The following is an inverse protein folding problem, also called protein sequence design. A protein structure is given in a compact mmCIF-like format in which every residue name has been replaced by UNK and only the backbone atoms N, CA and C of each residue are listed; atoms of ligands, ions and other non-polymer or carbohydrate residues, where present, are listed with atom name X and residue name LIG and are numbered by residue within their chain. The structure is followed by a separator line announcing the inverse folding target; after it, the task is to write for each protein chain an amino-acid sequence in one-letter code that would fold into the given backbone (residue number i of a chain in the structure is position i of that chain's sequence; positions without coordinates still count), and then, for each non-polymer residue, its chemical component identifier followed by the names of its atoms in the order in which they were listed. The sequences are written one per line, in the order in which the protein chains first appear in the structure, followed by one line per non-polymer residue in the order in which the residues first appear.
data_IF_596881637192
#
_entry.id   IF_596881637192
#
_cell.length_a   1.000
_cell.length_b   1.000
_cell.length_c   1.000
_cell.angle_alpha   90.00
_cell.angle_beta   90.00
_cell.angle_gamma   90.00
#
_symmetry.space_group_name_H-M   'P 1'
#
loop_
_entity.id
_entity.type
_entity.pdbx_description
1 polymer ?
#
# COMPACT_ATOMS: atom_id res chain seq x y z
N UNK A 1 23.56 6.57 18.31
CA UNK A 1 22.39 6.22 18.23
C UNK A 1 22.34 6.11 16.80
N UNK A 2 21.83 4.82 16.56
CA UNK A 2 21.88 4.04 14.90
C UNK A 2 20.01 4.47 14.88
N UNK A 3 19.26 5.08 14.22
CA UNK A 3 18.01 5.62 13.80
C UNK A 3 17.54 4.06 13.09
N UNK A 4 16.34 3.77 13.88
CA UNK A 4 16.66 2.50 13.23
C UNK A 4 15.38 3.14 12.42
N UNK A 5 15.57 2.85 11.02
CA UNK A 5 14.74 3.44 10.17
C UNK A 5 13.14 3.21 10.29
N UNK A 6 12.31 4.48 10.57
CA UNK A 6 10.65 4.38 10.19
C UNK A 6 9.81 3.19 9.63
N UNK A 7 9.96 2.18 10.31
CA UNK A 7 9.02 1.29 9.16
C UNK A 7 8.07 1.91 8.50
N UNK A 8 7.70 1.41 6.95
CA UNK A 8 6.66 1.60 6.59
C UNK A 8 5.38 0.59 6.78
N UNK A 9 4.19 2.04 7.06
CA UNK A 9 3.43 1.07 7.06
C UNK A 9 2.34 0.47 6.16
N UNK A 10 1.76 -0.70 6.35
CA UNK A 10 1.23 -1.34 5.41
C UNK A 10 -0.38 -1.26 5.63
N UNK A 11 -1.31 -0.34 4.98
CA UNK A 11 -2.91 -0.27 5.03
C UNK A 11 -3.50 -1.12 4.31
N UNK A 12 -3.74 -2.50 4.71
CA UNK A 12 -4.94 -3.27 4.46
C UNK A 12 -6.26 -2.75 3.72
N UNK A 13 -6.66 -3.03 2.38
CA UNK A 13 -8.09 -2.63 1.99
C UNK A 13 -8.50 -3.59 2.19
N UNK A 14 -9.62 -2.92 2.72
CA UNK A 14 -11.40 -4.31 3.12
C UNK A 14 -12.47 -3.19 2.53
N UNK A 15 -12.87 -3.59 1.35
CA UNK A 15 -13.97 -3.06 0.84
C UNK A 15 -15.52 -3.98 0.76
N UNK A 16 -16.59 -3.12 1.36
CA UNK A 16 -17.82 -3.56 1.72
C UNK A 16 -18.33 -2.99 0.57
N UNK A 17 -18.95 -3.18 -0.66
CA UNK A 17 -19.70 -2.60 -1.76
C UNK A 17 -20.26 -3.76 -2.27
N UNK A 18 -21.17 -3.93 -3.03
CA UNK A 18 -22.18 -4.63 -3.91
C UNK A 18 -20.90 -5.54 -4.92
N UNK A 19 -20.06 -4.41 -5.56
CA UNK A 19 -19.37 -5.37 -6.53
C UNK A 19 -18.56 -6.35 -5.78
N UNK A 20 -17.97 -6.48 -4.77
CA UNK A 20 -17.08 -7.27 -4.06
C UNK A 20 -17.19 -8.49 -3.75
N UNK A 21 -18.42 -8.68 -3.35
CA UNK A 21 -18.53 -10.55 -3.42
C UNK A 21 -20.14 -11.03 -4.18
N UNK A 22 -19.78 -11.99 -4.19
CA UNK A 22 -21.02 -12.51 -5.37
C UNK A 22 -22.68 -12.28 -4.17
N UNK A 23 -23.50 -12.79 -4.75
CA UNK A 23 -24.54 -13.34 -3.98
C UNK A 23 -25.49 -13.88 -2.77
N UNK A 24 -24.14 -13.38 -1.75
CA UNK A 24 -24.85 -13.56 -0.63
C UNK A 24 -25.23 -12.23 -0.11
N UNK A 25 -26.46 -12.60 0.99
CA UNK A 25 -27.06 -11.36 1.39
C UNK A 25 -26.34 -10.85 2.46
N UNK A 26 -27.20 -9.99 3.28
CA UNK A 26 -25.84 -8.80 3.77
C UNK A 26 -25.03 -9.39 4.67
N UNK A 27 -25.42 -9.91 5.51
CA UNK A 27 -24.62 -10.59 6.93
C UNK A 27 -23.65 -11.23 6.07
N UNK A 28 -23.69 -12.40 5.35
CA UNK A 28 -22.38 -13.27 4.43
C UNK A 28 -21.29 -12.08 3.98
N UNK A 29 -21.88 -10.99 3.43
CA UNK A 29 -21.11 -10.16 3.48
C UNK A 29 -19.92 -9.14 4.09
N UNK A 30 -20.87 -9.20 5.57
CA UNK A 30 -20.14 -8.61 6.81
C UNK A 30 -19.19 -9.73 7.01
N UNK A 31 -19.54 -10.86 7.17
CA UNK A 31 -18.67 -12.00 7.54
C UNK A 31 -17.38 -12.45 6.93
N UNK A 32 -17.38 -12.26 5.58
CA UNK A 32 -16.38 -12.28 4.47
C UNK A 32 -15.42 -11.29 4.69
N UNK A 33 -15.80 -9.38 4.36
CA UNK A 33 -15.28 -9.12 5.19
C UNK A 33 -14.70 -8.71 6.20
N UNK A 34 -14.97 -9.44 7.29
CA UNK A 34 -14.31 -9.02 8.17
C UNK A 34 -13.12 -10.11 8.05
N UNK A 35 -13.57 -11.51 7.85
CA UNK A 35 -12.43 -12.53 7.72
C UNK A 35 -11.29 -12.02 6.98
N UNK A 36 -12.13 -11.56 5.48
CA UNK A 36 -11.11 -10.63 5.10
C UNK A 36 -10.01 -9.85 5.75
N UNK A 37 -9.96 -8.87 6.88
CA UNK A 37 -9.75 -8.07 7.61
C UNK A 37 -8.90 -8.86 8.82
N UNK A 38 -9.18 -9.63 8.83
CA UNK A 38 -8.39 -10.36 10.14
C UNK A 38 -7.26 -11.49 9.13
N UNK A 39 -7.24 -11.74 8.05
CA UNK A 39 -6.38 -12.79 7.23
C UNK A 39 -5.65 -11.28 6.90
N UNK A 40 -6.08 -10.56 6.23
CA UNK A 40 -4.93 -9.06 6.63
C UNK A 40 -3.54 -8.68 7.31
N UNK A 41 -4.61 -8.48 8.56
CA UNK A 41 -4.01 -8.46 9.35
C UNK A 41 -2.74 -9.42 9.86
N UNK A 42 -3.08 -10.88 9.95
CA UNK A 42 -2.37 -12.02 10.07
C UNK A 42 -1.20 -12.11 9.19
N UNK A 43 -1.45 -11.07 7.53
CA UNK A 43 -0.19 -11.20 6.84
C UNK A 43 0.29 -10.32 6.86
N UNK A 44 0.05 -9.52 8.31
CA UNK A 44 1.31 -8.51 8.41
C UNK A 44 0.63 -6.96 8.48
N UNK A 45 -0.52 -6.63 7.96
CA UNK A 45 -0.74 -5.12 8.01
C UNK A 45 -1.14 -4.39 8.97
N UNK A 46 -0.54 -3.19 9.46
CA UNK A 46 -0.72 -2.56 10.37
C UNK A 46 -1.64 -1.99 10.66
N UNK A 47 -2.68 -1.48 9.63
CA UNK A 47 -4.06 -0.43 9.64
C UNK A 47 -4.89 -1.41 8.86
N UNK A 48 -6.27 -1.60 9.44
CA UNK A 48 -7.33 -2.23 8.29
C UNK A 48 -7.61 -0.77 7.85
N UNK A 49 -7.58 -0.61 6.63
CA UNK A 49 -9.08 0.65 5.82
C UNK A 49 -10.19 -0.04 5.55
N UNK A 50 -11.50 0.37 6.19
CA UNK A 50 -12.41 -0.11 5.20
C UNK A 50 -13.59 0.59 4.99
N UNK A 51 -13.18 0.31 3.87
CA UNK A 51 -14.15 1.40 2.78
C UNK A 51 -16.06 0.67 2.42
N UNK A 52 -16.77 1.70 2.77
CA UNK A 52 -18.34 0.94 2.55
C UNK A 52 -18.95 1.78 1.35
N UNK A 53 -18.20 2.77 0.18
CA UNK A 53 -18.80 3.39 -0.64
C UNK A 53 -17.60 3.03 -1.71
N UNK A 54 -17.67 2.67 -3.25
CA UNK A 54 -16.87 2.73 -4.32
C UNK A 54 -16.04 3.69 -4.65
N UNK A 55 -14.90 3.84 -4.91
CA UNK A 55 -14.22 5.10 -5.21
C UNK A 55 -13.92 5.11 -6.44
N UNK A 56 -14.08 4.41 -7.34
CA UNK A 56 -14.03 4.03 -8.48
C UNK A 56 -14.56 4.73 -9.54
N UNK A 57 -14.09 5.55 -10.80
CA UNK A 57 -14.44 6.16 -11.85
C UNK A 57 -15.68 5.78 -12.06
N UNK A 58 -17.38 6.39 -12.23
CA UNK A 58 -18.42 6.28 -12.37
C UNK A 58 -19.46 5.30 -11.59
N UNK A 59 -18.57 5.07 -10.24
CA UNK A 59 -19.17 4.35 -9.09
C UNK A 59 -20.21 5.51 -8.77
N UNK A 60 -21.83 4.91 -8.52
CA UNK A 60 -22.68 6.12 -7.96
C UNK A 60 -22.35 5.92 -6.63
N UNK A 61 -22.44 7.28 -5.75
CA UNK A 61 -22.50 7.59 -4.80
C UNK A 61 -23.89 7.05 -3.78
N UNK A 62 -23.49 5.87 -2.88
CA UNK A 62 -24.38 5.52 -1.98
C UNK A 62 -24.90 6.46 -1.01
N UNK A 63 -26.27 6.05 -0.24
CA UNK A 63 -26.46 6.85 0.88
C UNK A 63 -25.80 6.39 2.03
N UNK A 64 -25.61 7.22 3.08
CA UNK A 64 -25.04 7.34 4.22
C UNK A 64 -25.42 6.67 4.99
N UNK A 65 -26.67 6.39 5.72
CA UNK A 65 -27.20 5.51 5.82
C UNK A 65 -26.97 3.61 5.80
N UNK A 66 -26.37 3.57 4.25
CA UNK A 66 -25.81 2.30 3.68
C UNK A 66 -24.87 2.31 3.74
N UNK A 67 -23.78 3.15 3.87
CA UNK A 67 -22.42 3.25 3.80
C UNK A 67 -22.12 2.42 5.34
N UNK A 68 -22.89 3.66 6.35
CA UNK A 68 -23.09 3.02 7.98
C UNK A 68 -23.53 1.40 8.19
N UNK A 69 -24.22 1.62 7.23
CA UNK A 69 -24.62 0.05 7.58
C UNK A 69 -23.36 -1.58 7.46
N UNK A 70 -22.93 -0.96 6.57
CA UNK A 70 -21.55 -2.11 5.90
C UNK A 70 -20.83 -1.85 6.59
N UNK A 71 -20.05 -0.23 6.84
CA UNK A 71 -18.77 -0.66 7.61
C UNK A 71 -18.85 -0.69 9.10
N UNK A 72 -19.87 -0.42 9.80
CA UNK A 72 -19.73 0.00 11.24
C UNK A 72 -19.39 -1.57 12.15
N UNK A 73 -20.66 -2.44 11.30
CA UNK A 73 -20.27 -4.44 11.73
C UNK A 73 -18.59 -4.57 11.72
N UNK A 74 -18.57 -4.11 10.65
CA UNK A 74 -16.72 -4.88 10.24
C UNK A 74 -15.76 -4.07 11.27
N UNK A 75 -15.98 -3.11 11.24
CA UNK A 75 -15.06 -2.20 11.92
C UNK A 75 -15.20 -2.66 13.56
N UNK A 76 -16.17 -2.72 14.16
CA UNK A 76 -16.42 -3.54 15.29
C UNK A 76 -15.86 -4.29 16.04
N UNK A 77 -15.81 -5.51 14.65
CA UNK A 77 -15.38 -6.92 14.90
C UNK A 77 -14.23 -6.73 15.03
N UNK A 78 -13.68 -6.15 14.02
CA UNK A 78 -12.17 -5.76 13.69
C UNK A 78 -11.31 -5.56 15.17
N UNK A 79 -12.00 -4.25 15.65
CA UNK A 79 -11.35 -3.32 16.23
C UNK A 79 -11.62 -4.51 18.01
N UNK A 80 -12.94 -5.48 18.10
CA UNK A 80 -12.74 -6.31 19.10
C UNK A 80 -12.04 -7.27 18.98
N UNK A 81 -10.86 -7.46 17.90
CA UNK A 81 -9.63 -7.93 17.98
C UNK A 81 -8.44 -7.77 18.22
N UNK A 82 -8.69 -6.47 18.79
CA UNK A 82 -7.53 -5.49 18.87
C UNK A 82 -6.89 -4.79 17.42
N UNK A 83 -7.73 -4.82 16.47
CA UNK A 83 -6.67 -4.42 14.98
C UNK A 83 -6.92 -2.82 14.76
N UNK A 84 -5.92 -2.44 14.59
CA UNK A 84 -5.84 -1.36 14.42
C UNK A 84 -6.81 -0.87 12.90
N UNK A 85 -8.14 0.03 12.84
CA UNK A 85 -9.22 0.26 11.98
C UNK A 85 -8.95 1.38 11.27
N UNK A 86 -8.97 1.90 10.40
CA UNK A 86 -9.12 3.04 9.51
C UNK A 86 -10.47 2.85 8.94
N UNK A 87 -11.34 4.09 8.59
CA UNK A 87 -12.46 4.36 7.78
C UNK A 87 -11.99 4.89 6.73
N UNK A 88 -12.64 4.41 5.76
CA UNK A 88 -12.37 5.29 4.52
C UNK A 88 -14.16 5.68 4.05
N UNK A 89 -14.13 7.14 4.42
CA UNK A 89 -14.82 7.93 4.12
C UNK A 89 -14.67 9.33 3.53
N UNK A 90 -15.93 10.08 3.17
CA UNK A 90 -16.09 11.31 3.06
C UNK A 90 -16.92 11.77 3.63
N UNK A 91 -17.37 11.60 4.72
CA UNK A 91 -18.76 11.67 5.55
C UNK A 91 -18.55 12.08 6.62
N UNK A 92 -18.47 12.94 7.55
CA UNK A 92 -18.47 13.02 8.74
C UNK A 92 -18.84 12.40 9.77
N UNK A 93 -20.61 12.11 9.62
CA UNK A 93 -21.41 11.39 10.26
C UNK A 93 -20.63 9.91 10.02
N UNK A 94 -20.65 9.31 9.51
CA UNK A 94 -20.09 8.01 8.90
C UNK A 94 -18.87 7.88 9.84
N UNK A 95 -17.76 8.64 9.50
CA UNK A 95 -16.58 8.72 10.14
C UNK A 95 -16.74 8.68 12.04
N UNK A 96 -17.77 9.52 12.37
CA UNK A 96 -18.45 9.64 14.08
C UNK A 96 -18.46 8.09 14.47
N UNK A 97 -19.50 7.54 13.76
CA UNK A 97 -20.21 6.16 14.10
C UNK A 97 -19.25 5.35 13.33
N UNK A 98 -18.17 5.54 12.99
CA UNK A 98 -17.15 4.41 12.63
C UNK A 98 -16.00 4.39 14.19
N UNK A 99 -15.77 5.41 14.48
CA UNK A 99 -14.98 6.12 15.72
C UNK A 99 -15.63 5.58 17.28
N UNK A 100 -16.85 5.64 17.02
CA UNK A 100 -17.51 5.04 18.03
C UNK A 100 -17.89 3.49 17.72
N UNK A 101 -17.49 2.96 17.11
CA UNK A 101 -17.34 1.30 16.72
C UNK A 101 -16.30 0.93 16.95
N UNK A 102 -14.64 2.04 17.05
CA UNK A 102 -13.32 1.52 17.28
C UNK A 102 -12.50 1.80 16.50
N UNK A 103 -12.68 2.86 15.50
CA UNK A 103 -12.17 2.90 14.00
C UNK A 103 -11.02 4.21 15.33
N UNK A 104 -9.93 4.19 14.68
CA UNK A 104 -8.96 5.00 15.24
C UNK A 104 -8.32 5.86 14.46
N UNK A 105 -8.50 6.03 13.29
CA UNK A 105 -8.10 6.29 11.62
C UNK A 105 -9.29 6.83 11.08
N UNK A 106 -9.23 7.84 10.57
CA UNK A 106 -10.13 8.33 9.50
C UNK A 106 -8.98 8.32 8.15
N UNK A 107 -9.68 7.94 6.79
CA UNK A 107 -9.10 8.12 5.33
C UNK A 107 -10.18 8.60 4.57
N UNK A 108 -10.17 10.30 4.07
CA UNK A 108 -10.64 11.05 3.32
C UNK A 108 -10.28 11.45 2.06
N UNK A 109 -10.83 10.68 1.50
CA UNK A 109 -10.45 10.77 -0.35
C UNK A 109 -10.41 12.13 -0.92
N UNK A 110 -11.13 12.71 -0.07
CA UNK A 110 -11.86 14.05 -0.47
C UNK A 110 -10.99 15.17 0.01
N UNK A 111 -10.03 14.61 1.25
CA UNK A 111 -8.77 15.78 1.99
C UNK A 111 -10.03 17.24 2.69
N UNK A 112 -11.40 16.66 2.77
CA UNK A 112 -12.06 17.61 3.85
C UNK A 112 -13.01 18.28 2.90
N UNK A 113 -12.92 18.18 1.33
CA UNK A 113 -13.70 18.98 0.68
C UNK A 113 -15.06 18.84 0.55
N UNK A 114 -15.42 17.35 0.55
CA UNK A 114 -16.94 16.83 0.16
C UNK A 114 -17.68 17.07 1.54
N UNK A 115 -17.39 16.94 2.23
CA UNK A 115 -17.98 17.65 4.25
C UNK A 115 -17.64 18.61 4.60
N UNK A 116 -18.23 19.35 5.09
CA UNK A 116 -17.22 20.80 6.01
C UNK A 116 -17.32 20.12 7.15
N UNK A 117 -18.19 19.15 7.83
CA UNK A 117 -17.70 18.80 9.32
C UNK A 117 -17.14 18.05 9.62
N UNK A 118 -16.29 17.49 8.27
CA UNK A 118 -14.90 16.78 8.62
C UNK A 118 -14.01 17.12 9.65
N UNK A 119 -14.01 18.24 8.72
CA UNK A 119 -12.67 18.88 9.94
C UNK A 119 -12.93 19.25 11.18
N UNK A 120 -13.87 19.93 11.81
CA UNK A 120 -14.34 20.18 13.24
C UNK A 120 -14.36 19.17 13.40
N UNK A 121 -15.08 17.78 13.31
CA UNK A 121 -15.13 16.70 13.89
C UNK A 121 -14.00 16.02 14.42
N UNK A 122 -12.59 16.25 13.31
CA UNK A 122 -11.73 15.13 13.48
C UNK A 122 -10.42 15.96 14.40
N UNK A 123 -10.59 17.70 14.15
CA UNK A 123 -10.32 18.28 15.58
C UNK A 123 -11.21 18.50 16.74
N UNK A 124 -12.05 17.49 16.71
CA UNK A 124 -12.73 17.23 18.47
C UNK A 124 -12.59 15.48 18.65
N UNK A 125 -11.79 14.86 18.04
CA UNK A 125 -11.63 13.60 18.19
C UNK A 125 -9.94 13.20 18.45
N UNK A 126 -9.26 14.20 17.83
CA UNK A 126 -7.84 14.14 17.72
C UNK A 126 -7.20 13.17 17.20
N UNK A 127 -7.88 12.23 15.95
CA UNK A 127 -7.28 11.37 15.57
C UNK A 127 -6.30 10.89 14.36
N UNK A 128 -5.72 10.52 13.64
CA UNK A 128 -4.96 10.61 12.29
C UNK A 128 -6.04 10.27 11.56
N UNK A 129 -6.03 11.61 10.62
CA UNK A 129 -6.36 12.03 9.40
C UNK A 129 -6.07 11.53 8.08
N UNK A 130 -6.10 11.09 7.14
CA UNK A 130 -5.52 11.01 6.02
C UNK A 130 -6.46 11.23 5.03
N UNK A 131 -5.17 12.88 4.85
CA UNK A 131 -5.91 13.75 4.02
C UNK A 131 -5.67 13.66 2.40
N UNK A 132 -6.68 13.10 1.24
CA UNK A 132 -6.14 12.91 -0.01
C UNK A 132 -5.83 14.02 -0.81
N UNK A 133 -5.28 14.20 -1.87
CA UNK A 133 -5.63 15.44 -3.31
C UNK A 133 -6.94 14.76 -3.56
N UNK A 134 -7.73 15.90 -3.78
CA UNK A 134 -8.95 15.64 -4.45
C UNK A 134 -9.10 16.71 -5.51
N UNK A 135 -9.80 16.46 -6.52
CA UNK A 135 -9.96 17.75 -7.29
C UNK A 135 -11.87 18.06 -7.74
N UNK A 136 -12.72 17.43 -6.91
CA UNK A 136 -13.49 17.59 -6.92
C UNK A 136 -14.60 18.06 -5.76
N UNK A 137 -15.72 18.94 -5.84
CA UNK A 137 -16.51 19.40 -5.03
C UNK A 137 -17.16 18.47 -4.24
N UNK A 138 -18.06 17.37 -4.78
CA UNK A 138 -18.98 16.20 -4.73
C UNK A 138 -18.33 14.96 -4.55
N UNK A 139 -19.26 13.92 -3.93
CA UNK A 139 -18.64 12.75 -3.69
C UNK A 139 -19.12 12.29 -4.69
N UNK A 140 -18.71 12.85 -5.85
CA UNK A 140 -18.42 11.76 -7.46
C UNK A 140 -17.04 12.31 -7.85
N UNK A 141 -16.61 11.05 -8.58
CA UNK A 141 -14.97 11.29 -8.50
C UNK A 141 -15.22 11.97 -10.01
N UNK A 142 -14.94 13.11 -10.42
CA UNK A 142 -14.69 13.66 -11.88
C UNK A 142 -13.43 13.27 -12.64
N UNK A 143 -13.47 12.40 -13.38
CA UNK A 143 -12.16 12.15 -14.55
C UNK A 143 -12.05 13.52 -15.07
N UNK A 144 -12.32 14.47 -15.47
CA UNK A 144 -12.24 15.69 -15.95
C UNK A 144 -11.04 16.41 -15.80
N UNK A 145 -10.81 16.71 -14.47
CA UNK A 145 -10.37 17.58 -13.70
C UNK A 145 -8.68 17.33 -13.71
N UNK A 146 -8.37 17.03 -14.75
CA UNK A 146 -6.42 16.57 -15.21
C UNK A 146 -5.95 17.68 -15.74
N UNK A 147 -6.22 18.98 -15.96
CA UNK A 147 -5.60 20.22 -16.05
C UNK A 147 -4.51 20.36 -15.29
N UNK A 148 -3.00 20.53 -15.35
CA UNK A 148 -2.28 20.66 -14.40
C UNK A 148 -1.40 21.04 -15.32
N UNK A 149 -0.45 22.38 -14.78
CA UNK A 149 0.15 23.05 -15.17
C UNK A 149 1.70 22.61 -14.93
N UNK A 150 2.21 21.98 -13.95
CA UNK A 150 2.60 21.50 -13.30
C UNK A 150 2.13 20.51 -12.06
N UNK A 151 1.94 19.40 -12.34
CA UNK A 151 1.36 18.25 -11.27
C UNK A 151 1.77 17.95 -10.11
N UNK A 152 3.24 17.94 -9.95
CA UNK A 152 4.24 17.89 -8.49
C UNK A 152 3.94 19.40 -7.70
N UNK A 153 4.27 20.52 -8.45
CA UNK A 153 3.78 21.86 -7.35
C UNK A 153 2.20 22.09 -7.50
N UNK A 154 1.38 21.82 -7.97
CA UNK A 154 -0.29 21.95 -8.01
C UNK A 154 -0.90 20.87 -7.06
N UNK A 155 -0.39 19.98 -7.25
CA UNK A 155 -0.43 18.85 -5.85
C UNK A 155 -0.46 18.87 -4.20
N UNK A 156 0.91 19.84 -4.53
CA UNK A 156 1.59 20.27 -3.36
C UNK A 156 0.94 21.13 -2.73
N UNK A 157 0.69 22.20 -3.47
CA UNK A 157 -0.63 23.42 -3.26
C UNK A 157 -1.19 23.32 -2.66
N UNK A 158 -2.08 22.06 -3.58
CA UNK A 158 -3.92 22.28 -3.71
C UNK A 158 -4.01 21.69 -2.13
N UNK A 159 -2.63 19.91 -1.61
CA UNK A 159 -2.73 19.33 -0.47
C UNK A 159 -2.70 20.52 0.64
N UNK A 160 -1.62 21.87 0.41
CA UNK A 160 -1.57 22.70 1.43
C UNK A 160 -2.76 23.69 2.01
N UNK A 161 -2.95 23.81 1.11
CA UNK A 161 -4.75 24.50 1.10
C UNK A 161 -5.69 23.60 2.00
N UNK A 162 -5.54 22.37 1.71
CA UNK A 162 -6.72 21.54 2.87
C UNK A 162 -5.80 21.00 4.06
N UNK A 163 -5.12 20.96 4.29
CA UNK A 163 -4.36 21.79 5.48
C UNK A 163 -3.87 22.71 6.39
N UNK A 164 -4.10 24.02 5.82
CA UNK A 164 -4.35 25.13 6.11
C UNK A 164 -6.11 24.76 6.67
N UNK A 165 -6.98 24.40 5.97
CA UNK A 165 -8.28 24.34 6.58
C UNK A 165 -8.56 23.49 7.27
N UNK A 166 -7.76 22.33 8.08
CA UNK A 166 -8.03 21.24 8.98
C UNK A 166 -7.40 21.72 9.88
N UNK A 167 -6.36 22.82 9.50
CA UNK A 167 -5.65 23.23 11.02
C UNK A 167 -6.51 24.35 11.95
N UNK A 168 -6.60 25.19 10.67
CA UNK A 168 -7.64 26.49 11.06
C UNK A 168 -9.28 26.12 11.68
N UNK A 169 -9.82 24.87 11.08
CA UNK A 169 -10.66 24.02 11.97
C UNK A 169 -10.46 23.06 13.48
N UNK A 170 -9.01 23.43 14.21
CA UNK A 170 -8.52 22.64 14.98
C UNK A 170 -7.60 21.37 15.22
N UNK A 171 -7.92 20.84 13.70
CA UNK A 171 -6.79 19.68 13.38
C UNK A 171 -5.52 20.22 13.80
N UNK A 172 -4.72 18.99 14.86
CA UNK A 172 -3.51 19.02 15.06
C UNK A 172 -2.59 18.37 13.88
N UNK A 173 -1.44 19.23 13.85
CA UNK A 173 -0.71 18.84 12.41
C UNK A 173 0.19 17.43 12.85
N UNK A 174 0.14 17.18 13.47
CA UNK A 174 1.06 15.49 14.18
C UNK A 174 0.06 14.35 13.55
N UNK A 175 -0.98 14.48 13.57
CA UNK A 175 -2.49 14.06 13.46
C UNK A 175 -3.12 13.50 11.70
N UNK A 176 -1.73 14.84 10.81
CA UNK A 176 -2.14 14.84 9.17
C UNK A 176 -1.29 13.54 8.62
N UNK A 177 -2.00 13.35 7.61
CA UNK A 177 -0.84 12.24 6.56
C UNK A 177 -1.40 12.75 5.30
N UNK A 178 -0.49 12.89 4.62
CA UNK A 178 -0.92 13.64 2.69
C UNK A 178 -0.72 11.94 2.37
N UNK A 179 -2.05 12.02 1.55
CA UNK A 179 -2.13 11.13 0.23
C UNK A 179 -1.88 12.22 -1.18
N UNK A 180 -0.95 11.97 -2.04
CA UNK A 180 -1.02 12.75 -3.17
C UNK A 180 -1.96 12.06 -4.54
N UNK A 181 -2.81 11.08 -4.07
CA UNK A 181 -4.30 10.71 -5.13
C UNK A 181 -3.68 10.08 -6.36
N UNK A 182 -2.99 9.20 -6.27
CA UNK A 182 -2.69 8.70 -7.39
C UNK A 182 -3.72 8.07 -8.16
N UNK A 183 -4.30 8.26 -9.09
CA UNK A 183 -5.14 7.92 -10.16
C UNK A 183 -6.73 8.37 -10.40
N UNK A 184 -6.61 9.59 -9.17
CA UNK A 184 -7.46 10.37 -8.74
C UNK A 184 -6.97 11.60 -10.03
N UNK A 185 -8.41 12.06 -10.73
CA UNK A 185 -7.85 13.20 -11.59
C UNK A 185 -6.85 13.64 -12.31
N UNK A 186 -6.18 12.28 -12.77
CA UNK A 186 -4.81 12.19 -13.13
C UNK A 186 -4.23 11.55 -13.90
N UNK A 187 -3.60 11.88 -15.18
CA UNK A 187 -3.19 10.00 -16.33
C UNK A 187 -2.05 10.05 -15.73
N UNK A 188 -1.68 8.57 -16.46
CA UNK A 188 -0.79 7.88 -16.02
C UNK A 188 0.84 8.21 -15.84
N UNK A 189 0.81 9.41 -17.05
CA UNK A 189 1.75 10.02 -16.74
C UNK A 189 2.17 11.25 -15.54
N UNK A 190 0.95 11.56 -15.12
CA UNK A 190 1.21 12.51 -13.58
C UNK A 190 1.48 11.85 -12.49
N UNK A 191 1.03 10.39 -12.69
CA UNK A 191 1.18 9.35 -11.32
C UNK A 191 2.41 8.98 -11.19
N UNK A 192 3.16 9.26 -12.32
CA UNK A 192 4.76 8.61 -12.50
C UNK A 192 5.42 9.79 -12.01
N UNK A 193 5.02 11.36 -12.44
CA UNK A 193 5.84 12.11 -11.73
C UNK A 193 5.72 12.38 -10.83
N UNK A 194 4.84 12.10 -9.76
CA UNK A 194 4.13 11.96 -7.95
C UNK A 194 4.65 11.14 -7.74
N UNK A 195 5.32 9.85 -8.15
CA UNK A 195 5.96 8.96 -7.43
C UNK A 195 7.77 9.34 -7.67
N UNK A 196 7.98 9.44 -8.62
CA UNK A 196 9.76 10.27 -9.20
C UNK A 196 9.86 11.27 -7.82
N UNK A 197 8.87 12.13 -7.59
CA UNK A 197 8.66 13.55 -6.76
C UNK A 197 8.24 13.22 -4.92
N UNK A 198 8.59 11.89 -5.08
CA UNK A 198 8.18 11.35 -3.23
C UNK A 198 9.19 12.39 -2.47
N UNK A 199 10.02 12.79 -2.53
CA UNK A 199 11.02 13.53 -2.01
C UNK A 199 10.91 14.97 -2.16
N UNK A 200 10.10 15.53 -3.11
CA UNK A 200 9.61 16.95 -2.92
C UNK A 200 8.23 16.99 -2.13
N UNK A 201 7.31 15.94 -1.57
CA UNK A 201 6.05 15.83 -1.37
C UNK A 201 6.43 15.63 0.40
N UNK A 202 7.72 14.94 0.64
CA UNK A 202 8.32 14.73 1.84
C UNK A 202 8.49 16.37 2.22
N UNK A 203 9.10 17.19 1.67
CA UNK A 203 9.57 18.52 2.12
C UNK A 203 8.30 19.15 2.61
N UNK A 204 6.76 18.65 2.26
CA UNK A 204 5.90 19.66 2.68
C UNK A 204 5.85 19.60 4.52
N UNK A 205 6.76 18.32 5.19
CA UNK A 205 6.55 18.78 6.50
C UNK A 205 5.77 17.28 7.17
N UNK A 206 5.22 16.20 6.29
CA UNK A 206 4.11 15.66 6.58
C UNK A 206 4.12 14.13 6.34
N UNK A 207 3.80 13.17 6.76
CA UNK A 207 3.91 11.94 6.83
C UNK A 207 3.03 11.42 5.47
N UNK A 208 3.69 10.86 4.40
CA UNK A 208 3.00 10.61 2.90
C UNK A 208 2.82 9.22 2.81
N UNK A 209 1.22 8.94 2.46
CA UNK A 209 0.81 7.84 2.23
C UNK A 209 0.92 7.41 1.01
N UNK A 210 1.43 6.42 0.13
CA UNK A 210 0.99 6.21 -1.13
C UNK A 210 0.17 5.04 -1.73
N UNK A 211 -0.90 4.84 -2.23
CA UNK A 211 -2.13 4.74 -2.63
C UNK A 211 -2.09 3.91 -4.32
N UNK A 212 -0.87 2.98 -4.56
CA UNK A 212 -0.70 2.95 -6.25
C UNK A 212 -1.18 1.40 -6.26
N UNK A 213 -1.70 0.63 -5.71
CA UNK A 213 -2.32 -0.78 -5.59
C UNK A 213 -3.20 -0.93 -6.58
N UNK A 214 -3.54 -2.06 -7.44
CA UNK A 214 -4.15 -2.04 -8.91
C UNK A 214 -4.39 -1.23 -9.36
N UNK A 215 -3.50 0.21 -9.09
CA UNK A 215 -4.21 1.32 -9.95
C UNK A 215 -4.07 1.26 -12.02
N UNK A 216 -4.95 1.46 -12.60
CA UNK A 216 -4.85 1.19 -13.83
C UNK A 216 -3.76 2.05 -14.43
N UNK A 217 -3.06 3.32 -14.01
CA UNK A 217 -1.47 3.18 -14.95
C UNK A 217 -0.63 2.77 -14.47
N UNK A 218 -0.56 1.32 -13.78
CA UNK A 218 0.48 0.14 -14.00
C UNK A 218 -0.30 -1.11 -14.91
N UNK A 219 -1.70 -1.00 -15.16
CA UNK A 219 -1.96 -1.82 -16.25
C UNK A 219 -1.63 -1.55 -17.41
N UNK A 220 -1.83 0.10 -17.14
CA UNK A 220 -1.24 0.26 -19.24
C UNK A 220 0.54 0.43 -18.98
N UNK A 221 0.97 0.19 -18.14
CA UNK A 221 2.32 0.14 -18.11
C UNK A 221 2.85 -1.37 -18.58
N UNK A 222 1.89 -2.13 -17.90
CA UNK A 222 2.24 -3.70 -18.18
C UNK A 222 1.31 -3.90 -19.40
N UNK A 223 0.71 -3.08 -20.36
CA UNK A 223 0.51 -3.64 -21.73
C UNK A 223 1.21 -4.52 -22.20
N UNK A 224 0.44 -5.48 -22.85
CA UNK A 224 0.86 -7.19 -23.46
C UNK A 224 1.48 -6.83 -25.03
N UNK A 225 1.71 -7.92 -25.58
CA UNK A 225 2.04 -7.35 -27.14
C UNK A 225 1.26 -6.62 -28.17
N UNK A 226 -0.12 -7.32 -27.72
CA UNK A 226 -1.45 -6.86 -28.29
C UNK A 226 -1.73 -6.18 -27.85
N UNK A 227 -1.50 -5.09 -27.05
CA UNK A 227 -2.08 -4.00 -26.77
C UNK A 227 -2.93 -4.01 -25.67
N UNK A 228 -2.97 -4.96 -24.91
CA UNK A 228 -3.96 -5.50 -23.46
C UNK A 228 -3.37 -4.93 -22.67
N UNK A 229 -4.22 -3.82 -21.71
CA UNK A 229 -3.45 -3.48 -20.45
C UNK A 229 -3.98 -4.92 -19.58
N UNK A 230 -2.88 -4.44 -18.13
CA UNK A 230 -3.06 -6.51 -17.65
C UNK A 230 -4.23 -5.54 -16.95
N UNK A 231 -5.20 -6.85 -16.48
CA UNK A 231 -6.52 -6.70 -15.13
C UNK A 231 -5.88 -6.35 -14.13
N UNK A 232 -7.01 -6.12 -12.91
CA UNK A 232 -6.23 -5.01 -12.00
C UNK A 232 -5.99 -6.38 -10.76
N UNK A 233 -6.21 -7.42 -11.17
CA UNK A 233 -5.30 -8.92 -9.97
C UNK A 233 -4.36 -9.40 -10.67
N UNK A 234 -3.96 -9.02 -11.73
CA UNK A 234 -2.28 -9.20 -12.27
C UNK A 234 -1.37 -7.75 -12.14
N UNK A 235 -1.76 -7.09 -11.15
CA UNK A 235 -1.35 -5.98 -11.24
C UNK A 235 -0.37 -6.10 -10.10
N UNK A 236 -0.17 -6.82 -9.10
CA UNK A 236 0.55 -7.24 -7.69
C UNK A 236 1.98 -7.06 -7.31
N UNK A 237 2.80 -7.48 -8.48
CA UNK A 237 4.00 -7.54 -8.67
C UNK A 237 4.65 -6.06 -8.61
N UNK A 238 3.86 -5.40 -9.58
CA UNK A 238 4.23 -4.01 -10.11
C UNK A 238 3.70 -3.37 -8.45
N UNK A 239 2.73 -3.59 -7.44
CA UNK A 239 2.08 -2.91 -6.65
C UNK A 239 3.53 -2.85 -5.54
N UNK A 240 3.79 -4.36 -5.32
CA UNK A 240 4.75 -4.80 -4.43
C UNK A 240 6.15 -3.83 -4.74
N UNK A 241 6.64 -4.08 -6.12
CA UNK A 241 7.92 -2.64 -6.39
C UNK A 241 7.35 -1.73 -6.15
N UNK A 242 6.46 -0.80 -6.28
CA UNK A 242 6.14 0.18 -5.69
C UNK A 242 6.28 0.54 -4.42
N UNK A 243 5.77 -0.33 -3.41
CA UNK A 243 5.90 -0.70 -2.10
C UNK A 243 7.34 -0.58 -1.74
N UNK A 244 8.47 -1.45 -2.19
CA UNK A 244 9.66 -1.22 -2.18
C UNK A 244 10.42 0.33 -2.48
N UNK A 245 10.15 0.64 -3.60
CA UNK A 245 10.66 1.85 -4.01
C UNK A 245 9.82 3.17 -2.96
N UNK A 246 8.49 2.91 -2.42
CA UNK A 246 8.11 3.93 -1.67
C UNK A 246 9.28 4.05 -0.33
N UNK A 247 9.31 2.59 0.12
CA UNK A 247 10.45 2.32 1.86
C UNK A 247 11.30 2.86 1.38
N UNK A 248 12.10 2.67 0.25
CA UNK A 248 13.43 3.07 0.24
C UNK A 248 13.20 4.78 -0.14
N UNK A 249 12.29 5.33 0.15
CA UNK A 249 12.04 6.83 0.39
C UNK A 249 11.13 7.19 1.36
N UNK A 250 11.11 6.06 2.46
CA UNK A 250 10.61 6.34 3.44
C UNK A 250 9.64 7.02 4.06
N UNK A 251 8.90 6.37 2.70
CA UNK A 251 7.48 7.02 3.10
C UNK A 251 6.44 6.33 4.48
N UNK A 252 5.62 7.24 4.71
CA UNK A 252 5.22 6.70 6.09
C UNK A 252 3.88 4.97 5.86
N UNK A 253 3.38 5.24 4.84
CA UNK A 253 3.05 4.03 4.55
C UNK A 253 2.57 4.04 3.01
N UNK A 254 1.90 2.13 2.97
CA UNK A 254 1.38 2.38 1.66
C UNK A 254 -0.42 1.84 1.52
N UNK A 255 -0.97 1.69 1.21
CA UNK A 255 -2.36 1.45 0.39
C UNK A 255 -2.54 0.12 -0.02
N UNK A 256 -2.80 -1.06 -0.02
CA UNK A 256 -2.86 -2.32 -1.03
C UNK A 256 -3.77 -2.94 -0.54
N UNK A 257 -3.79 -3.75 -1.76
CA UNK A 257 -4.35 -5.10 -1.63
C UNK A 257 -4.17 -6.37 -1.02
N UNK A 258 -2.79 -6.70 -1.50
CA UNK A 258 -1.74 -7.53 -1.64
C UNK A 258 -1.52 -7.01 -0.33
N UNK A 259 -1.11 -7.74 0.86
CA UNK A 259 -0.21 -7.11 2.29
C UNK A 259 0.78 -8.23 2.07
N UNK A 260 0.66 -9.29 2.02
CA UNK A 260 1.67 -10.36 1.75
C UNK A 260 2.84 -10.40 0.59
N UNK A 261 2.24 -10.05 -0.35
CA UNK A 261 3.73 -9.46 -1.40
C UNK A 261 4.03 -8.14 -1.53
N UNK A 262 3.51 -7.15 -0.24
CA UNK A 262 3.72 -5.91 0.27
C UNK A 262 4.72 -6.01 0.81
N UNK A 263 4.37 -6.74 2.02
CA UNK A 263 5.13 -7.51 3.34
C UNK A 263 6.85 -7.49 2.91
N UNK A 264 6.51 -8.57 1.99
CA UNK A 264 7.87 -9.60 1.55
C UNK A 264 8.53 -8.39 0.51
N UNK A 265 8.20 -7.70 -0.08
CA UNK A 265 8.85 -6.05 -0.55
C UNK A 265 9.40 -5.59 0.55
N UNK A 266 8.89 -4.63 1.97
CA UNK A 266 9.56 -4.35 3.09
C UNK A 266 10.95 -5.16 3.02
N UNK A 267 10.40 -6.56 3.70
CA UNK A 267 11.57 -7.31 3.80
C UNK A 267 12.84 -7.14 3.07
N UNK A 268 12.45 -7.46 2.08
CA UNK A 268 13.48 -7.27 1.07
C UNK A 268 14.14 -5.70 0.88
N UNK A 269 13.15 -5.01 1.18
CA UNK A 269 14.04 -3.49 1.45
C UNK A 269 15.05 -3.60 2.88
N UNK A 270 14.27 -3.88 3.67
CA UNK A 270 15.03 -3.58 4.96
C UNK A 270 16.48 -4.44 4.87
N UNK A 271 16.37 -5.90 4.10
CA UNK A 271 17.65 -6.67 3.92
C UNK A 271 19.10 -6.17 3.17
N UNK A 272 18.20 -5.64 2.13
CA UNK A 272 18.89 -4.66 1.00
C UNK A 272 19.75 -3.54 1.98
N UNK A 273 18.98 -2.48 2.78
CA UNK A 273 19.75 -1.50 3.49
C UNK A 273 20.95 -1.89 4.46
N UNK A 274 20.22 -3.25 5.49
CA UNK A 274 20.71 -3.67 6.75
C UNK A 274 22.47 -5.07 5.97
N UNK A 275 22.37 -5.30 4.96
CA UNK A 275 23.18 -6.48 4.70
C UNK A 275 22.85 -7.44 5.37
N UNK A 276 21.35 -7.62 5.38
CA UNK A 276 20.65 -9.19 5.37
C UNK A 276 21.30 -9.41 7.02
N UNK A 277 21.46 -8.54 7.43
CA UNK A 277 21.85 -9.08 9.39
C UNK A 277 20.71 -8.47 9.88
N UNK A 278 19.68 -9.03 9.90
CA UNK A 278 18.39 -9.48 10.72
C UNK A 278 19.17 -9.48 12.52
N UNK A 279 18.86 -8.64 12.91
CA UNK A 279 19.17 -8.47 14.81
C UNK A 279 18.08 -9.42 15.30
N UNK A 280 18.02 -10.24 14.79
CA UNK A 280 17.85 -11.40 15.98
C UNK A 280 17.47 -10.76 17.09
N UNK A 281 16.57 -10.19 17.84
CA UNK A 281 16.72 -10.28 19.43
C UNK A 281 16.65 -11.63 19.89
N UNK A 282 17.67 -12.02 20.18
CA UNK A 282 17.56 -13.55 21.02
C UNK A 282 16.78 -13.12 22.36
N UNK A 283 15.73 -13.91 22.47
CA UNK A 283 14.69 -13.55 23.32
C UNK A 283 15.53 -14.92 23.90
N UNK A 284 15.72 -14.85 25.00
CA UNK A 284 16.56 -15.95 25.97
C UNK A 284 15.84 -17.30 26.38
N UNK A 285 15.79 -18.26 25.00
CA UNK A 285 15.38 -19.72 25.24
C UNK A 285 16.23 -20.29 26.44
N UNK A 286 15.63 -20.23 27.92
CA UNK A 286 15.65 -21.29 28.70
C UNK A 286 16.05 -22.50 28.05
N UNK A 287 17.39 -22.91 27.45
CA UNK A 287 17.72 -24.68 27.85
C UNK A 287 16.79 -25.29 28.54
N UNK A 288 15.90 -25.76 28.34
CA UNK A 288 15.40 -27.20 29.03
C UNK A 288 16.38 -28.48 28.85
N UNK A 289 17.06 -28.66 29.47
CA UNK A 289 18.13 -30.25 29.16
C UNK A 289 17.50 -31.22 29.27
N UNK A 290 16.99 -31.68 28.03
CA UNK A 290 16.23 -33.07 27.31
C UNK A 290 17.00 -33.60 27.89
N UNK A 291 16.95 -34.78 28.86
CA UNK A 291 18.03 -36.28 28.57
C UNK A 291 18.02 -36.54 27.24
N UNK A 292 19.24 -37.33 27.11
CA UNK A 292 19.75 -37.88 26.00
C UNK A 292 18.97 -39.41 26.26
N UNK A 293 18.34 -39.56 25.49
CA UNK A 293 17.92 -41.79 25.87
C UNK A 293 18.97 -41.83 24.58
N UNK A 294 19.49 -43.16 25.67
CA UNK A 294 20.51 -43.75 25.11
C UNK A 294 19.71 -44.90 23.60
N UNK A 295 19.94 -44.16 22.16
CA UNK A 295 19.74 -45.70 21.12
C UNK A 295 19.97 -46.61 21.28
N UNK A 296 19.41 -47.39 21.52
CA UNK A 296 19.99 -48.71 20.66
C UNK A 296 19.91 -49.05 19.33
N UNK A 297 21.04 -49.47 18.92
CA UNK A 297 20.94 -49.89 17.17
C UNK A 297 20.11 -51.09 16.55
N UNK A 298 19.23 -51.72 15.96
CA UNK A 298 18.51 -52.40 15.53
C UNK A 298 19.96 -53.11 14.46
N UNK A 299 20.11 -54.33 14.97
CA UNK A 299 20.63 -55.64 14.29
C UNK A 299 20.05 -55.67 12.52
N UNK A 300 21.24 -56.16 12.39
CA UNK A 300 21.28 -55.86 10.69
C UNK A 300 19.98 -57.13 9.78
N UNK A 301 19.56 -56.93 9.07
CA UNK A 301 18.38 -57.41 8.37
C UNK A 301 18.46 -58.16 7.22
N UNK A 302 18.34 -58.63 6.24
CA UNK A 302 18.87 -59.93 5.37
C UNK A 302 19.33 -59.16 4.08
N UNK A 303 20.39 -59.44 3.20
CA UNK A 303 20.40 -58.98 1.88
C UNK A 303 19.48 -59.19 0.38
N UNK A 304 19.01 -57.92 0.24
CA UNK A 304 18.02 -58.53 -1.06
C UNK A 304 19.31 -58.15 -2.08
N UNK A 305 19.50 -59.05 -3.21
CA UNK A 305 20.81 -59.35 -4.08
C UNK A 305 19.36 -58.46 -5.53
N UNK A 306 19.69 -57.49 -5.77
CA UNK A 306 19.20 -56.73 -7.03
C UNK A 306 20.01 -56.08 -8.43
N UNK A 307 20.10 -57.14 -9.36
CA UNK A 307 20.74 -56.60 -10.50
C UNK A 307 20.46 -55.57 -11.11
N UNK A 308 21.71 -54.95 -11.23
CA UNK A 308 21.73 -53.52 -12.00
C UNK A 308 20.93 -54.13 -14.10
N UNK A 309 20.48 -53.26 -14.23
CA UNK A 309 20.35 -52.62 -15.86
C UNK A 309 20.48 -50.76 -15.77
N UNK A 310 21.73 -50.71 -16.15
CA UNK A 310 22.21 -49.15 -16.68
C UNK A 310 21.79 -49.08 -17.76
N UNK A 311 20.87 -47.75 -17.84
CA UNK A 311 20.46 -47.36 -19.13
C UNK A 311 21.09 -45.84 -19.18
N UNK A 312 22.15 -45.46 -19.47
CA UNK A 312 22.97 -44.23 -19.67
C UNK A 312 21.86 -43.20 -20.83
N UNK A 313 21.47 -42.15 -20.52
CA UNK A 313 21.06 -41.43 -21.28
C UNK A 313 21.88 -39.76 -21.10
N UNK A 314 23.02 -40.07 -22.04
CA UNK A 314 24.02 -38.65 -21.52
C UNK A 314 22.77 -37.89 -22.60
N UNK A 315 22.33 -36.13 -22.05
CA UNK A 315 22.31 -35.11 -22.15
C UNK A 315 23.09 -34.38 -22.11
N UNK A 316 23.77 -34.09 -23.62
CA UNK A 316 24.72 -33.15 -23.72
C UNK A 316 23.53 -31.66 -23.71
N UNK A 317 23.68 -30.69 -22.37
CA UNK A 317 23.42 -28.98 -22.03
C UNK A 317 24.56 -28.29 -22.82
N UNK A 318 24.28 -28.13 -24.03
CA UNK A 318 25.26 -26.76 -24.49
C UNK A 318 24.78 -25.30 -23.91
N UNK A 319 25.20 -24.85 -22.83
CA UNK A 319 25.62 -23.61 -22.14
C UNK A 319 26.40 -22.78 -23.42
N UNK A 320 25.62 -22.29 -24.25
CA UNK A 320 26.02 -20.37 -24.84
C UNK A 320 25.71 -19.18 -23.91
N UNK A 321 27.10 -19.10 -23.21
CA UNK A 321 27.04 -17.85 -22.59
C UNK A 321 26.87 -16.52 -23.64
N UNK A 322 25.93 -16.05 -24.15
CA UNK A 322 26.63 -14.70 -24.65
C UNK A 322 27.69 -13.44 -24.01
N UNK A 323 28.84 -13.45 -24.86
CA UNK A 323 29.17 -12.26 -24.21
C UNK A 323 28.76 -11.17 -23.89
N UNK A 324 29.27 -10.19 -23.01
CA UNK A 324 28.38 -8.66 -22.55
C UNK A 324 29.11 -7.88 -23.89
N UNK A 325 28.20 -6.98 -24.27
CA UNK A 325 28.50 -6.18 -25.44
C UNK A 325 29.33 -4.77 -24.96
N UNK A 326 30.07 -4.36 -25.11
CA UNK A 326 31.05 -3.28 -24.55
C UNK A 326 30.42 -2.05 -25.06
N UNK A 327 29.05 -1.56 -25.12
CA UNK A 327 28.67 -0.25 -25.69
C UNK A 327 27.04 -0.03 -25.09
N UNK A 328 26.96 0.39 -24.47
CA UNK A 328 25.72 0.79 -23.36
C UNK A 328 25.65 1.68 -22.24
N UNK A 329 27.08 1.19 -21.91
CA UNK A 329 27.01 2.27 -20.01
C UNK A 329 27.31 3.67 -20.36
N UNK A 330 27.67 4.43 -21.16
CA UNK A 330 28.12 5.77 -21.10
C UNK A 330 27.63 6.48 -22.05
N UNK A 331 26.49 6.65 -22.40
CA UNK A 331 25.42 7.67 -22.66
C UNK A 331 24.22 8.44 -21.77
N UNK A 332 24.16 8.09 -20.76
CA UNK A 332 23.40 8.07 -19.79
C UNK A 332 23.90 9.47 -19.13
N UNK A 333 25.22 9.62 -18.55
CA UNK A 333 25.72 9.94 -17.20
C UNK A 333 26.25 11.32 -18.02
N UNK A 334 26.26 11.12 -19.15
CA UNK A 334 26.63 12.95 -20.08
C UNK A 334 25.77 13.75 -20.18
N UNK A 335 24.48 13.30 -20.43
CA UNK A 335 22.90 13.92 -20.70
C UNK A 335 23.09 14.77 -19.61
N UNK A 336 22.90 14.42 -18.56
CA UNK A 336 22.74 14.57 -16.80
C UNK A 336 23.46 15.72 -16.68
N UNK A 337 24.85 15.75 -17.03
CA UNK A 337 25.29 16.67 -16.54
C UNK A 337 25.92 17.74 -17.28
N UNK A 338 25.15 17.86 -18.59
CA UNK A 338 25.26 19.44 -19.57
C UNK A 338 23.80 20.19 -19.31
N UNK A 339 22.63 19.08 -18.33
CA UNK A 339 21.56 20.67 -18.21
C UNK A 339 21.73 21.66 -17.27
N UNK A 340 22.66 21.02 -16.35
CA UNK A 340 22.64 21.73 -15.12
C UNK A 340 24.09 22.95 -15.10
N UNK A 341 24.70 23.30 -16.43
CA UNK A 341 25.27 24.14 -16.49
C UNK A 341 25.15 25.51 -17.15
N UNK A 342 23.83 25.10 -17.53
CA UNK A 342 22.97 26.58 -18.38
C UNK A 342 21.78 27.19 -17.87
N UNK A 343 21.47 27.42 -16.76
CA UNK A 343 21.01 28.00 -16.33
C UNK A 343 21.51 29.19 -14.85
N UNK A 344 22.09 29.84 -15.42
CA UNK A 344 22.61 31.15 -14.70
C UNK A 344 23.65 32.58 -15.54
N UNK A 345 22.47 32.80 -15.64
CA UNK A 345 22.86 34.33 -16.50
C UNK A 345 22.09 34.95 -17.42
N UNK A 346 20.96 35.59 -16.64
CA UNK A 346 20.29 37.20 -17.11
C UNK A 346 19.35 37.28 -15.82
#
# INVERSE_FOLDING_TARGET
MTDTPALTHILGVVNVTDDSFSDGGQFVRQSDAVAHGLALASAGADIIDVGGQSTRPGATPIRQKIEMQRVIPVIKELASHGINVSVDTMRAEVAAAAVEAGANMVNDVSGGRADPEMAPLLADLGLPWILMHWRSKDFIHKPTARNYGDVVADVSRELMESVEVAVKAGVSQDKIILDPGLGFAKTAHHNWLLLQAIPDLQELGYPILIGASRKRFLGSLLTDLKGVERPADGRETATAVITALGALHEVWGVRVHDVTASMDALKVVRAWETGGIETIEEGEEESQDVPRETRTEPAPGPAVDTQQDEVTTEVTVRTQRPEPSKTAGGRWRREVAQRGAKGGNK
#
